data_IF_022714923809
#
_entry.id   IF_022714923809
#
_cell.length_a   1.000
_cell.length_b   1.000
_cell.length_c   1.000
_cell.angle_alpha   90.00
_cell.angle_beta   90.00
_cell.angle_gamma   90.00
#
_symmetry.space_group_name_H-M   'P 1'
#
loop_
_entity.id
_entity.type
_entity.pdbx_description
1 polymer ?
#
# COMPACT_ATOMS: atom_id res chain seq x y z
N UNK A 1 -39.81 29.91 -27.39
CA UNK A 1 -39.02 29.43 -25.82
C UNK A 1 -39.03 27.67 -26.12
N UNK A 2 -39.54 27.39 -27.14
CA UNK A 2 -39.95 25.82 -26.56
C UNK A 2 -38.05 24.89 -27.48
N UNK A 3 -37.44 25.81 -27.98
CA UNK A 3 -36.02 25.70 -28.72
C UNK A 3 -35.39 25.70 -27.73
N UNK A 4 -35.21 26.70 -26.93
CA UNK A 4 -33.60 26.78 -25.55
C UNK A 4 -34.53 25.21 -24.29
N UNK A 5 -35.46 25.47 -24.16
CA UNK A 5 -35.71 23.88 -23.56
C UNK A 5 -35.40 23.02 -23.87
N UNK A 6 -35.57 22.09 -24.80
CA UNK A 6 -34.73 21.38 -25.88
C UNK A 6 -33.40 20.91 -25.47
N UNK A 7 -32.41 22.34 -25.95
CA UNK A 7 -31.11 22.28 -26.10
C UNK A 7 -30.72 22.03 -24.56
N UNK A 8 -31.47 22.73 -23.83
CA UNK A 8 -30.85 22.74 -22.17
C UNK A 8 -31.08 21.27 -21.40
N UNK A 9 -32.58 20.39 -22.35
CA UNK A 9 -32.86 19.22 -21.67
C UNK A 9 -31.50 18.35 -21.96
N UNK A 10 -31.44 18.42 -23.20
CA UNK A 10 -29.55 17.68 -23.74
C UNK A 10 -28.68 17.76 -23.03
N UNK A 11 -28.73 19.09 -22.85
CA UNK A 11 -27.21 19.12 -21.24
C UNK A 11 -27.51 18.95 -20.02
N UNK A 12 -28.55 18.76 -19.61
CA UNK A 12 -29.24 18.74 -18.31
C UNK A 12 -29.24 16.59 -18.79
N UNK A 13 -29.65 16.16 -19.50
CA UNK A 13 -29.34 14.39 -19.69
C UNK A 13 -27.79 14.00 -19.43
N UNK A 14 -26.76 15.19 -20.27
CA UNK A 14 -25.36 14.46 -20.34
C UNK A 14 -24.88 14.92 -18.90
N UNK A 15 -25.28 15.69 -18.14
CA UNK A 15 -24.57 16.29 -16.73
C UNK A 15 -25.42 14.88 -16.07
N UNK A 16 -26.51 14.51 -15.57
CA UNK A 16 -26.89 13.60 -14.95
C UNK A 16 -26.20 12.06 -15.38
N UNK A 17 -25.79 11.76 -16.79
CA UNK A 17 -25.30 10.66 -17.17
C UNK A 17 -23.48 10.92 -16.81
N UNK A 18 -22.99 11.93 -16.29
CA UNK A 18 -21.73 12.38 -16.48
C UNK A 18 -21.61 11.97 -14.66
N UNK A 19 -22.41 12.23 -13.61
CA UNK A 19 -22.65 12.30 -12.21
C UNK A 19 -22.84 10.88 -12.17
N UNK A 20 -23.94 10.23 -12.93
CA UNK A 20 -24.07 9.09 -12.72
C UNK A 20 -22.83 7.50 -13.09
N UNK A 21 -21.85 8.54 -14.01
CA UNK A 21 -20.46 7.38 -14.53
C UNK A 21 -19.59 7.94 -13.01
N UNK A 22 -19.50 9.54 -12.76
CA UNK A 22 -18.33 9.40 -11.95
C UNK A 22 -18.82 9.01 -10.17
N UNK A 23 -20.21 8.62 -10.02
CA UNK A 23 -20.61 7.83 -8.54
C UNK A 23 -20.12 6.32 -8.59
N UNK A 24 -19.94 5.79 -9.99
CA UNK A 24 -19.83 4.24 -10.04
C UNK A 24 -18.23 4.09 -10.34
N UNK A 25 -17.74 5.11 -10.62
CA UNK A 25 -16.21 5.22 -10.83
C UNK A 25 -15.97 5.66 -9.15
N UNK A 26 -16.22 6.37 -8.40
CA UNK A 26 -15.80 6.54 -7.05
C UNK A 26 -16.17 5.42 -6.25
N UNK A 27 -17.16 4.92 -6.35
CA UNK A 27 -17.12 3.64 -5.71
C UNK A 27 -16.49 2.69 -6.21
N UNK A 28 -15.97 2.31 -7.68
CA UNK A 28 -15.21 0.80 -7.68
C UNK A 28 -13.50 1.56 -7.29
N UNK A 29 -13.42 2.87 -7.21
CA UNK A 29 -12.07 3.35 -6.66
C UNK A 29 -12.08 3.32 -5.31
N UNK A 30 -12.79 3.82 -4.41
CA UNK A 30 -13.02 3.07 -3.12
C UNK A 30 -12.93 1.63 -3.08
N UNK A 31 -13.18 0.75 -3.67
CA UNK A 31 -13.21 -0.68 -2.80
C UNK A 31 -12.05 -1.51 -3.90
N UNK A 32 -11.39 -1.05 -5.09
CA UNK A 32 -10.90 -1.31 -5.73
C UNK A 32 -9.06 -0.91 -5.82
N UNK A 33 -9.68 0.37 -5.32
CA UNK A 33 -8.10 1.04 -5.41
C UNK A 33 -6.89 0.63 -4.69
N UNK A 34 -7.07 -0.69 -3.56
CA UNK A 34 -5.52 -1.23 -3.25
C UNK A 34 -5.27 -1.74 -4.02
N UNK A 35 -6.23 -2.87 -4.76
CA UNK A 35 -6.03 -3.54 -6.09
C UNK A 35 -5.08 -3.03 -7.00
N UNK A 36 -5.75 -1.84 -7.88
CA UNK A 36 -4.83 -0.99 -8.47
C UNK A 36 -3.37 -0.51 -8.34
N UNK A 37 -3.61 0.17 -7.09
CA UNK A 37 -2.10 0.21 -7.07
C UNK A 37 -1.10 -0.44 -6.75
N UNK A 38 -1.61 -2.04 -6.38
CA UNK A 38 -0.84 -3.07 -6.22
C UNK A 38 -0.55 -3.78 -7.29
N UNK A 39 -1.22 -3.28 -8.33
CA UNK A 39 -0.85 -4.05 -9.92
C UNK A 39 0.70 -3.56 -10.20
N UNK A 40 1.33 -5.18 -11.12
CA UNK A 40 2.82 -5.32 -11.29
C UNK A 40 3.18 -4.36 -12.25
N UNK A 41 2.59 -3.81 -13.02
CA UNK A 41 2.63 -2.33 -13.92
C UNK A 41 3.46 -1.00 -13.47
N UNK A 42 2.78 -0.94 -12.10
CA UNK A 42 3.38 0.54 -11.07
C UNK A 42 4.96 0.03 -10.51
N UNK A 43 5.94 -0.45 -11.52
CA UNK A 43 7.37 -0.51 -10.90
C UNK A 43 7.87 0.28 -10.17
N UNK A 44 7.38 1.96 -10.54
CA UNK A 44 8.07 3.10 -9.60
C UNK A 44 7.87 3.35 -8.35
N UNK A 45 7.24 2.25 -7.74
CA UNK A 45 6.74 1.80 -6.13
C UNK A 45 7.25 -0.01 -5.63
N UNK A 46 8.14 -0.74 -6.50
CA UNK A 46 8.77 -1.58 -6.31
C UNK A 46 9.82 -1.70 -7.47
N UNK A 47 11.14 -1.64 -6.79
CA UNK A 47 12.03 -1.95 -6.73
C UNK A 47 12.28 -3.47 -7.53
N UNK A 48 12.64 -4.17 -8.76
CA UNK A 48 12.20 -5.65 -8.62
C UNK A 48 11.54 -6.72 -7.92
N UNK A 49 10.43 -6.30 -8.10
CA UNK A 49 9.47 -6.68 -7.07
C UNK A 49 9.29 -6.94 -5.52
N UNK A 50 10.38 -5.79 -4.78
CA UNK A 50 10.65 -5.68 -3.63
C UNK A 50 10.10 -4.35 -3.32
N UNK A 51 9.08 -3.92 -2.19
CA UNK A 51 8.64 -2.64 -1.65
C UNK A 51 9.88 -2.15 -1.59
N UNK A 52 10.32 -0.85 -1.69
CA UNK A 52 11.46 -0.28 -1.45
C UNK A 52 11.27 0.57 0.13
N UNK A 53 9.70 -0.14 0.36
CA UNK A 53 9.88 0.93 1.91
C UNK A 53 10.80 0.31 2.85
N UNK A 54 10.68 1.07 4.13
CA UNK A 54 11.89 0.83 5.03
C UNK A 54 10.83 0.72 6.05
N UNK A 55 10.71 -0.80 7.27
CA UNK A 55 9.85 -0.81 8.23
C UNK A 55 10.54 -1.80 9.25
N UNK A 56 10.51 -1.22 10.71
CA UNK A 56 11.16 -2.37 11.14
C UNK A 56 10.54 -2.69 12.35
N UNK A 57 10.12 -4.12 12.84
CA UNK A 57 9.33 -5.47 14.40
C UNK A 57 9.65 -5.15 15.33
N UNK A 58 9.43 -4.40 16.05
CA UNK A 58 10.40 -4.85 17.37
C UNK A 58 9.41 -5.35 18.18
N UNK A 59 10.07 -6.38 19.28
CA UNK A 59 10.01 -6.91 20.68
C UNK A 59 9.09 -5.64 21.31
N UNK A 60 8.33 -6.66 22.83
CA UNK A 60 8.43 -5.71 23.64
C UNK A 60 8.91 -4.66 24.63
N UNK A 61 10.27 -5.86 24.66
CA UNK A 61 11.42 -4.68 25.07
C UNK A 61 12.25 -3.74 23.92
N UNK A 62 11.56 -3.42 23.18
CA UNK A 62 12.26 -2.62 21.71
C UNK A 62 13.40 -2.77 21.11
N UNK A 63 13.68 -4.29 20.85
CA UNK A 63 14.53 -5.41 20.72
C UNK A 63 13.99 -5.31 19.14
N UNK A 64 15.20 -4.60 18.27
CA UNK A 64 14.92 -5.39 16.46
C UNK A 64 14.80 -6.20 15.82
N UNK A 65 13.78 -7.09 16.16
CA UNK A 65 13.45 -8.59 15.68
C UNK A 65 13.65 -8.81 13.60
N UNK A 66 12.97 -7.75 13.35
CA UNK A 66 12.88 -7.64 11.43
C UNK A 66 13.51 -5.67 11.01
N UNK A 67 14.34 -5.68 10.19
CA UNK A 67 14.46 -4.33 9.73
C UNK A 67 14.50 -4.67 8.34
N UNK A 68 13.73 -4.06 7.69
CA UNK A 68 14.44 -3.72 5.72
C UNK A 68 14.96 -2.05 5.78
N UNK A 69 15.71 -2.38 5.22
CA UNK A 69 16.13 -0.70 5.05
C UNK A 69 16.68 -1.04 3.57
N UNK A 70 16.09 0.30 2.35
CA UNK A 70 16.95 0.13 1.40
C UNK A 70 16.61 -0.78 0.58
N UNK A 71 15.79 -1.69 0.71
CA UNK A 71 15.63 -3.01 -0.06
C UNK A 71 16.58 -4.46 0.50
N UNK A 72 17.29 -3.48 1.47
CA UNK A 72 18.02 -4.88 2.64
C UNK A 72 17.22 -5.36 3.58
N UNK A 73 16.98 -6.77 4.21
CA UNK A 73 16.25 -7.07 5.36
C UNK A 73 17.58 -7.76 5.92
N UNK A 74 17.54 -6.98 7.08
CA UNK A 74 17.97 -7.21 8.48
C UNK A 74 17.27 -8.19 9.79
N UNK A 75 17.57 -9.53 10.02
CA UNK A 75 17.01 -9.93 11.51
C UNK A 75 18.07 -9.93 12.78
N UNK A 76 17.21 -9.94 13.38
CA UNK A 76 17.98 -9.96 14.94
C UNK A 76 19.74 -10.58 14.90
N UNK A 77 20.50 -9.96 15.44
CA UNK A 77 21.67 -10.75 15.66
C UNK A 77 22.15 -12.02 16.82
N UNK A 78 21.24 -12.39 17.30
CA UNK A 78 20.97 -13.59 18.13
C UNK A 78 20.66 -14.62 17.03
N UNK A 79 21.35 -15.64 16.95
CA UNK A 79 21.00 -17.17 16.02
C UNK A 79 19.81 -17.45 16.72
N UNK A 80 19.45 -17.40 17.72
CA UNK A 80 18.62 -18.14 18.67
C UNK A 80 17.69 -17.41 18.85
N UNK A 81 17.36 -15.83 19.10
CA UNK A 81 15.92 -14.90 18.69
C UNK A 81 15.45 -15.34 17.12
N UNK A 82 16.28 -15.42 16.25
CA UNK A 82 15.89 -15.46 14.87
C UNK A 82 15.07 -16.97 14.35
N UNK A 83 15.87 -17.63 14.72
CA UNK A 83 15.44 -19.20 14.66
C UNK A 83 14.01 -19.42 15.23
N UNK A 84 13.85 -18.93 16.97
CA UNK A 84 12.86 -18.85 17.55
C UNK A 84 11.45 -18.67 17.03
N UNK A 85 11.74 -17.11 16.68
CA UNK A 85 10.42 -16.29 15.96
C UNK A 85 10.80 -16.61 14.76
N UNK A 86 11.64 -16.97 13.97
CA UNK A 86 11.12 -17.19 12.73
C UNK A 86 9.73 -17.16 11.53
N UNK A 87 9.38 -18.34 12.54
CA UNK A 87 7.34 -18.38 12.39
C UNK A 87 6.97 -17.43 12.73
N UNK A 88 7.15 -16.24 13.31
CA UNK A 88 6.34 -14.87 13.68
C UNK A 88 6.47 -13.69 13.16
N UNK A 89 8.04 -13.75 12.73
CA UNK A 89 8.71 -12.93 12.16
C UNK A 89 8.44 -12.78 9.95
N UNK A 90 8.63 -14.14 9.89
CA UNK A 90 8.89 -14.59 8.38
C UNK A 90 9.84 -14.47 8.02
N UNK A 91 9.96 -15.06 6.75
CA UNK A 91 11.26 -14.99 6.07
C UNK A 91 11.26 -14.39 4.48
N UNK A 92 12.62 -14.24 4.11
CA UNK A 92 13.20 -13.13 3.23
C UNK A 92 12.40 -13.46 1.38
N UNK A 93 11.94 -15.37 1.34
CA UNK A 93 11.36 -15.12 0.53
C UNK A 93 9.51 -15.49 0.61
N UNK A 94 8.87 -14.76 1.72
CA UNK A 94 8.04 -15.19 1.88
C UNK A 94 7.31 -16.73 2.15
N UNK A 95 7.79 -17.49 2.35
CA UNK A 95 7.62 -18.71 2.43
C UNK A 95 6.87 -19.03 3.82
N UNK A 96 6.65 -18.18 4.50
CA UNK A 96 5.97 -17.93 5.75
C UNK A 96 4.76 -16.72 5.60
N UNK A 97 4.17 -17.40 4.73
CA UNK A 97 2.55 -16.48 4.04
C UNK A 97 2.14 -15.86 5.50
N UNK A 98 2.01 -16.43 7.28
CA UNK A 98 1.27 -15.76 8.18
C UNK A 98 2.77 -14.81 8.89
N UNK A 99 4.06 -14.56 8.13
CA UNK A 99 4.96 -13.94 9.31
C UNK A 99 4.55 -12.71 9.59
N UNK A 100 4.88 -11.77 10.35
CA UNK A 100 4.53 -10.73 10.63
C UNK A 100 4.94 -9.40 9.42
N UNK A 101 6.00 -10.22 8.88
CA UNK A 101 6.83 -8.79 7.81
C UNK A 101 5.69 -9.20 6.12
N UNK A 102 4.95 -9.99 5.92
CA UNK A 102 4.09 -10.43 5.41
C UNK A 102 2.77 -9.39 5.04
N UNK A 103 2.03 -10.20 6.37
CA UNK A 103 0.98 -9.92 6.94
C UNK A 103 0.58 -8.15 7.36
N UNK A 104 1.67 -7.87 7.64
CA UNK A 104 1.89 -6.47 8.17
C UNK A 104 2.85 -5.36 6.84
N UNK A 105 2.79 -5.81 5.59
CA UNK A 105 3.45 -5.54 4.57
C UNK A 105 2.83 -4.08 4.32
N UNK A 106 1.93 -3.75 4.39
CA UNK A 106 1.20 -2.91 3.86
C UNK A 106 1.44 -0.92 4.97
N UNK A 107 1.66 -1.45 6.51
CA UNK A 107 1.53 -1.07 7.38
C UNK A 107 3.50 -0.44 7.08
N UNK A 108 4.54 -1.68 7.26
CA UNK A 108 5.92 -1.77 6.66
C UNK A 108 5.96 -0.98 5.60
N UNK A 109 5.07 -0.52 4.80
CA UNK A 109 5.60 0.31 3.20
C UNK A 109 4.90 1.77 3.12
N UNK A 110 4.57 1.87 4.94
CA UNK A 110 4.17 3.54 4.69
C UNK A 110 2.71 3.60 4.03
N UNK A 111 2.18 2.90 3.25
CA UNK A 111 1.29 3.29 2.45
C UNK A 111 -0.25 3.59 3.49
N UNK A 112 -0.30 4.49 3.17
CA UNK A 112 -2.24 4.71 3.47
C UNK A 112 -2.94 5.09 1.84
N UNK A 113 -4.00 4.87 2.19
CA UNK A 113 -4.81 5.39 1.05
C UNK A 113 -5.28 7.09 0.63
N UNK A 114 -4.95 7.73 1.47
CA UNK A 114 -5.05 8.93 0.88
C UNK A 114 -3.58 9.60 0.67
N UNK A 115 -2.36 8.62 1.10
CA UNK A 115 -1.22 9.63 0.24
C UNK A 115 -0.30 8.35 -0.58
N UNK A 116 -0.87 7.22 -0.93
CA UNK A 116 -0.41 5.95 -1.27
C UNK A 116 0.93 5.60 -0.82
N UNK A 117 2.49 4.80 -1.10
CA UNK A 117 3.44 4.86 -0.44
C UNK A 117 4.16 6.35 -0.21
N UNK A 118 3.65 7.62 -0.84
CA UNK A 118 4.37 8.76 -0.65
C UNK A 118 4.32 9.03 0.72
N UNK A 119 5.66 8.72 1.61
CA UNK A 119 6.12 9.57 2.54
C UNK A 119 6.47 10.56 2.66
N UNK A 120 5.58 11.82 3.49
CA UNK A 120 5.75 13.27 3.48
C UNK A 120 6.99 13.72 4.23
N UNK A 121 7.46 12.38 5.04
CA UNK A 121 8.14 12.46 6.07
C UNK A 121 9.54 12.61 5.71
N UNK A 122 10.81 13.83 5.39
CA UNK A 122 11.86 13.47 4.79
C UNK A 122 12.45 13.33 5.72
N UNK A 123 12.32 12.32 7.07
CA UNK A 123 13.27 11.89 8.17
C UNK A 123 13.61 10.57 8.01
N UNK A 124 14.90 10.26 7.12
CA UNK A 124 15.68 9.87 7.33
C UNK A 124 16.54 9.88 8.66
N UNK A 125 15.77 8.92 9.58
CA UNK A 125 16.04 8.72 10.69
C UNK A 125 17.50 7.88 11.03
N UNK A 126 18.35 8.15 11.14
CA UNK A 126 19.62 7.41 12.20
C UNK A 126 20.08 6.05 12.31
#
# INVERSE_FOLDING_TARGET
MKLLLRRAAVLLVLIVSLVFGMSIFLTKYFTKAPQWANYPANKHLYANGKSISSGIIYDRHDNVLYKMTDGSVEFHRNKTVRTALMHATGDLKDNVSTGAALAFSDKLSGWDFANGSYSFDGKRGG
#
